data_IF_814111687874
#
_entry.id   IF_814111687874
#
_cell.length_a   1.000
_cell.length_b   1.000
_cell.length_c   1.000
_cell.angle_alpha   90.00
_cell.angle_beta   90.00
_cell.angle_gamma   90.00
#
_symmetry.space_group_name_H-M   'P 1'
#
loop_
_entity.id
_entity.type
_entity.pdbx_description
1 polymer ?
#
# COMPACT_ATOMS: atom_id res chain seq x y z
N UNK A 1 13.64 18.08 -17.58
CA UNK A 1 13.66 17.98 -16.47
C UNK A 1 15.02 17.80 -15.43
N UNK A 2 14.55 18.00 -13.93
CA UNK A 2 15.97 18.06 -12.92
C UNK A 2 16.36 16.62 -13.15
N UNK A 3 15.47 15.56 -13.35
CA UNK A 3 16.00 14.39 -13.65
C UNK A 3 17.23 13.98 -14.23
N UNK A 4 17.17 14.57 -15.77
CA UNK A 4 18.56 14.71 -16.66
C UNK A 4 19.45 15.03 -16.05
N UNK A 5 19.26 16.36 -15.23
CA UNK A 5 20.38 16.92 -15.03
C UNK A 5 21.38 16.36 -13.94
N UNK A 6 20.90 15.07 -13.65
CA UNK A 6 21.31 14.27 -12.81
C UNK A 6 22.36 13.19 -13.59
N UNK A 7 23.91 12.75 -13.28
CA UNK A 7 24.61 11.76 -14.25
C UNK A 7 24.05 10.94 -13.61
N UNK A 8 24.40 9.77 -14.10
CA UNK A 8 24.09 8.54 -13.62
C UNK A 8 24.34 8.04 -12.22
N UNK A 9 25.19 8.71 -11.67
CA UNK A 9 26.18 8.83 -10.53
C UNK A 9 25.13 9.38 -9.59
N UNK A 10 24.58 10.88 -9.78
CA UNK A 10 23.77 11.67 -8.73
C UNK A 10 24.77 12.25 -8.01
N UNK A 11 25.49 13.34 -8.97
CA UNK A 11 26.59 14.12 -8.19
C UNK A 11 26.10 15.41 -7.34
N UNK A 12 26.19 16.57 -7.70
CA UNK A 12 26.17 17.50 -6.62
C UNK A 12 24.71 18.01 -7.10
N UNK A 13 23.81 17.56 -8.04
CA UNK A 13 22.48 17.54 -7.93
C UNK A 13 21.67 16.89 -7.12
N UNK A 14 22.10 15.74 -7.00
CA UNK A 14 21.23 14.61 -5.56
C UNK A 14 21.54 15.64 -4.34
N UNK A 15 22.74 15.93 -4.11
CA UNK A 15 23.19 16.56 -2.62
C UNK A 15 22.05 17.99 -2.71
N UNK A 16 21.95 19.12 -3.72
CA UNK A 16 21.23 20.08 -3.25
C UNK A 16 19.79 19.38 -3.37
N UNK A 17 19.56 18.47 -4.04
CA UNK A 17 17.92 17.50 -4.25
C UNK A 17 17.74 17.37 -2.34
N UNK A 18 18.53 16.68 -2.04
CA UNK A 18 18.37 16.29 -0.56
C UNK A 18 18.84 17.41 0.59
N UNK A 19 19.54 18.59 0.01
CA UNK A 19 19.61 19.75 1.23
C UNK A 19 17.93 20.56 0.94
N UNK A 20 17.13 20.23 -0.47
CA UNK A 20 16.05 20.72 -0.63
C UNK A 20 14.95 19.92 0.28
N UNK A 21 14.82 18.84 -0.16
CA UNK A 21 14.17 17.80 0.73
C UNK A 21 14.06 18.13 1.95
N UNK A 22 15.37 18.22 2.82
CA UNK A 22 15.16 18.41 4.07
C UNK A 22 14.82 20.17 4.84
N UNK A 23 14.96 20.76 3.63
CA UNK A 23 14.41 22.40 3.83
C UNK A 23 12.78 22.29 4.02
N UNK A 24 12.11 21.24 2.98
CA UNK A 24 10.52 21.08 2.80
C UNK A 24 9.64 20.26 4.17
N UNK A 25 10.17 19.30 4.52
CA UNK A 25 10.12 17.75 5.63
C UNK A 25 9.11 19.18 6.46
N UNK A 26 9.20 20.10 7.12
CA UNK A 26 8.06 20.98 7.80
C UNK A 26 6.91 21.15 7.72
N UNK A 27 7.14 21.19 5.94
CA UNK A 27 5.49 21.63 5.36
C UNK A 27 4.85 20.87 5.28
N UNK A 28 5.25 19.13 5.48
CA UNK A 28 4.76 17.93 4.94
C UNK A 28 4.31 17.73 6.43
N UNK A 29 4.20 18.23 7.66
CA UNK A 29 3.84 17.50 9.06
C UNK A 29 2.75 17.52 8.94
N UNK A 30 1.34 16.98 9.39
CA UNK A 30 -0.27 17.00 9.62
C UNK A 30 -0.46 18.64 10.06
N UNK A 31 0.55 18.83 11.27
CA UNK A 31 -0.33 20.17 11.98
C UNK A 31 0.14 21.46 11.05
N UNK A 32 1.02 21.22 10.07
CA UNK A 32 1.31 22.25 9.62
C UNK A 32 0.60 22.45 8.01
N UNK A 33 0.53 21.44 7.24
CA UNK A 33 -0.50 21.06 6.30
C UNK A 33 -1.85 22.25 6.21
N UNK A 34 -1.60 23.27 5.57
CA UNK A 34 -2.71 23.90 4.68
C UNK A 34 -3.19 23.39 3.47
N UNK A 35 -4.49 23.46 3.37
CA UNK A 35 -5.55 22.91 2.46
C UNK A 35 -5.08 23.79 1.27
N UNK A 36 -4.00 24.56 1.04
CA UNK A 36 -3.82 25.16 -0.48
C UNK A 36 -2.38 25.05 -0.88
N UNK A 37 -1.80 24.30 -0.19
CA UNK A 37 0.02 23.62 -0.62
C UNK A 37 -0.18 22.26 -2.17
N UNK A 38 -1.28 23.12 -2.64
CA UNK A 38 -1.34 22.04 -4.28
C UNK A 38 0.09 21.82 -4.99
N UNK A 39 1.13 22.94 -4.91
CA UNK A 39 2.53 22.82 -5.40
C UNK A 39 3.17 21.73 -4.93
N UNK A 40 3.05 21.77 -3.36
CA UNK A 40 3.71 21.07 -2.93
C UNK A 40 3.62 19.34 -2.42
N UNK A 41 2.56 19.53 -2.57
CA UNK A 41 1.96 17.70 -3.38
C UNK A 41 1.83 17.66 -4.20
N UNK A 42 2.29 18.40 -5.68
CA UNK A 42 2.74 18.14 -7.22
C UNK A 42 4.40 17.81 -6.87
N UNK A 43 5.08 18.41 -6.43
CA UNK A 43 6.54 18.34 -6.06
C UNK A 43 5.97 16.71 -5.35
N UNK A 44 5.90 16.49 -4.15
CA UNK A 44 6.11 15.31 -3.84
C UNK A 44 5.99 14.02 -4.74
N UNK A 45 4.32 14.19 -5.68
CA UNK A 45 3.69 13.16 -6.46
C UNK A 45 5.02 12.96 -7.78
N UNK A 46 5.07 14.33 -8.42
CA UNK A 46 5.76 14.90 -9.78
C UNK A 46 7.70 13.96 -10.10
N UNK A 47 8.46 14.22 -8.74
CA UNK A 47 10.16 14.42 -8.75
C UNK A 47 10.15 12.54 -8.83
N UNK A 48 9.09 11.87 -7.58
CA UNK A 48 9.76 10.30 -8.00
C UNK A 48 9.19 9.81 -9.23
N UNK A 49 7.77 10.42 -9.39
CA UNK A 49 7.24 9.75 -10.96
C UNK A 49 8.27 9.95 -12.09
N UNK A 50 8.66 11.84 -12.11
CA UNK A 50 10.18 11.61 -12.93
C UNK A 50 11.37 10.57 -12.90
N UNK A 51 11.72 10.43 -12.03
CA UNK A 51 12.90 9.37 -12.27
C UNK A 51 12.52 7.87 -12.61
N UNK A 52 11.26 7.35 -11.83
CA UNK A 52 10.51 6.39 -12.40
C UNK A 52 10.39 6.47 -13.79
N UNK A 53 10.12 7.73 -14.59
CA UNK A 53 9.93 7.55 -15.73
C UNK A 53 10.99 7.22 -16.60
N UNK A 54 12.49 8.45 -15.69
CA UNK A 54 13.54 8.19 -16.68
C UNK A 54 14.09 6.57 -16.79
N UNK A 55 14.01 6.42 -15.13
CA UNK A 55 14.40 4.54 -15.19
C UNK A 55 13.67 3.30 -16.43
N UNK A 56 12.48 4.02 -16.51
CA UNK A 56 11.75 3.09 -17.90
C UNK A 56 11.83 3.49 -19.02
N UNK A 57 12.41 4.96 -19.23
CA UNK A 57 12.99 4.98 -20.79
C UNK A 57 14.32 4.62 -20.60
N UNK A 58 15.23 4.68 -19.42
CA UNK A 58 16.69 4.08 -20.31
C UNK A 58 16.78 2.39 -20.47
N UNK A 59 15.51 1.35 -19.49
CA UNK A 59 15.40 0.51 -19.70
C UNK A 59 14.72 0.22 -21.16
N UNK A 60 14.16 1.01 -21.66
CA UNK A 60 13.62 0.44 -22.63
C UNK A 60 14.40 0.87 -24.21
N UNK A 61 15.60 1.78 -24.06
CA UNK A 61 16.29 2.38 -24.91
C UNK A 61 17.57 1.19 -24.78
N UNK A 62 17.58 0.75 -24.20
CA UNK A 62 18.97 -0.40 -23.71
C UNK A 62 20.47 0.79 -23.37
N UNK A 63 20.06 1.73 -22.97
CA UNK A 63 21.21 2.75 -22.49
C UNK A 63 22.55 1.39 -22.12
N UNK A 64 23.63 2.18 -22.23
CA UNK A 64 24.48 1.29 -21.53
C UNK A 64 24.84 2.06 -20.01
N UNK A 65 25.54 1.04 -19.01
CA UNK A 65 25.22 0.55 -17.57
C UNK A 65 25.47 2.01 -16.82
N UNK A 66 26.44 2.40 -17.41
CA UNK A 66 27.26 3.85 -17.13
C UNK A 66 26.45 4.95 -16.78
N UNK A 67 25.27 5.13 -18.10
CA UNK A 67 24.18 5.87 -18.14
C UNK A 67 23.18 6.14 -17.72
N UNK A 68 22.81 4.71 -17.42
CA UNK A 68 21.59 4.08 -16.74
C UNK A 68 21.67 4.71 -14.91
N UNK A 69 20.59 5.46 -14.48
CA UNK A 69 20.75 5.37 -13.15
C UNK A 69 20.65 4.01 -12.34
N UNK A 70 22.14 4.77 -11.32
CA UNK A 70 22.69 3.69 -10.53
C UNK A 70 21.56 3.61 -9.32
N UNK A 71 21.96 2.54 -9.13
CA UNK A 71 20.76 1.91 -7.57
C UNK A 71 20.99 2.75 -6.43
N UNK A 72 21.93 2.92 -6.26
CA UNK A 72 22.59 4.06 -4.81
C UNK A 72 21.78 5.38 -5.45
N UNK A 73 21.72 6.03 -6.39
CA UNK A 73 20.56 6.99 -6.47
C UNK A 73 19.54 6.66 -6.82
N UNK A 74 19.20 5.73 -7.07
CA UNK A 74 17.27 5.49 -6.50
C UNK A 74 16.88 5.30 -5.37
N UNK A 75 17.85 4.24 -4.75
CA UNK A 75 17.83 4.20 -3.18
C UNK A 75 18.04 5.67 -2.44
N UNK A 76 18.67 6.39 -2.88
CA UNK A 76 18.99 7.90 -2.12
C UNK A 76 17.58 8.63 -2.24
N UNK A 77 16.92 8.59 -3.59
CA UNK A 77 15.61 9.31 -3.82
C UNK A 77 15.04 8.73 -3.01
N UNK A 78 14.68 7.18 -2.96
CA UNK A 78 13.81 6.69 -2.16
C UNK A 78 13.66 7.08 -0.71
N UNK A 79 14.86 7.03 0.01
CA UNK A 79 15.45 7.38 0.90
C UNK A 79 14.86 8.90 1.93
N UNK A 80 15.53 10.08 0.89
CA UNK A 80 15.11 10.86 1.09
C UNK A 80 13.44 11.88 1.08
N UNK A 81 12.92 11.02 0.15
CA UNK A 81 11.20 11.14 0.12
C UNK A 81 10.14 10.20 0.82
N UNK A 82 10.80 9.20 0.80
CA UNK A 82 9.74 8.24 1.68
C UNK A 82 9.33 8.51 2.78
N UNK A 83 9.91 9.08 3.56
CA UNK A 83 9.93 9.85 5.56
C UNK A 83 8.83 10.90 4.75
N UNK A 84 8.53 11.78 4.33
CA UNK A 84 7.57 12.85 4.03
C UNK A 84 6.89 12.23 3.33
N UNK A 85 6.26 11.16 2.24
CA UNK A 85 5.22 10.65 1.96
C UNK A 85 4.93 10.04 2.84
N UNK A 86 5.37 8.88 3.79
CA UNK A 86 4.45 8.45 5.03
C UNK A 86 4.20 9.07 6.04
N UNK A 87 4.57 10.49 6.37
CA UNK A 87 4.39 11.51 6.96
C UNK A 87 3.32 12.01 6.59
N UNK A 88 2.77 12.33 5.36
CA UNK A 88 1.77 13.31 4.68
C UNK A 88 0.43 12.06 4.66
N UNK A 89 0.52 10.84 4.57
CA UNK A 89 -0.49 9.92 4.57
C UNK A 89 -1.25 10.12 5.84
N UNK A 90 -0.75 10.69 7.06
CA UNK A 90 -1.72 11.35 7.99
C UNK A 90 -2.20 12.49 8.09
N UNK A 91 -1.93 13.52 6.45
CA UNK A 91 -2.42 14.44 6.42
C UNK A 91 -4.04 14.28 6.77
N UNK A 92 -4.45 15.42 7.25
CA UNK A 92 -6.09 15.86 7.31
C UNK A 92 -6.27 15.61 5.51
N UNK A 93 -5.84 16.41 4.40
CA UNK A 93 -5.77 16.87 3.20
C UNK A 93 -5.74 16.00 2.43
N UNK A 94 -6.96 15.33 2.09
CA UNK A 94 -7.00 14.26 0.87
C UNK A 94 -6.42 14.12 -0.55
N UNK A 95 -6.55 15.97 -0.71
CA UNK A 95 -5.65 15.77 -2.28
C UNK A 95 -4.32 15.44 -1.38
N UNK A 96 -3.43 15.81 -0.56
CA UNK A 96 -2.43 15.99 -0.06
C UNK A 96 -1.79 14.14 0.05
N UNK A 97 -3.02 13.61 0.88
CA UNK A 97 -2.92 12.11 1.02
C UNK A 97 -2.78 11.42 -0.55
N UNK A 98 -3.51 11.89 -1.60
CA UNK A 98 -3.27 10.96 -2.79
C UNK A 98 -1.91 11.33 -3.59
N UNK A 99 -1.39 12.99 -3.45
CA UNK A 99 -0.06 12.70 -3.82
C UNK A 99 0.70 12.19 -3.25
N UNK A 100 0.98 12.06 -1.88
CA UNK A 100 1.29 10.79 -0.81
C UNK A 100 1.67 9.16 -1.51
N UNK A 101 0.30 8.83 -1.72
CA UNK A 101 0.03 7.51 -2.26
C UNK A 101 0.84 7.56 -3.89
N UNK A 102 0.66 8.70 -4.74
CA UNK A 102 0.96 8.39 -5.94
C UNK A 102 2.50 8.47 -5.35
N UNK A 103 3.62 9.07 -4.80
CA UNK A 103 4.97 9.50 -4.94
C UNK A 103 5.36 7.71 -3.97
N UNK A 104 4.37 6.96 -3.61
CA UNK A 104 5.00 5.85 -2.85
C UNK A 104 4.95 4.79 -3.72
N UNK A 105 4.08 4.76 -4.72
CA UNK A 105 3.75 4.03 -5.66
C UNK A 105 5.10 4.21 -6.88
N UNK A 106 5.35 5.42 -7.06
CA UNK A 106 6.40 5.35 -8.13
C UNK A 106 7.87 5.42 -7.16
N UNK A 107 7.63 5.34 -6.27
CA UNK A 107 9.09 4.61 -5.13
C UNK A 107 9.30 3.77 -4.78
N UNK A 108 7.95 2.80 -4.99
CA UNK A 108 7.68 1.13 -5.18
C UNK A 108 8.74 0.46 -6.07
N UNK A 109 8.12 1.22 -7.18
CA UNK A 109 8.80 0.50 -8.52
C UNK A 109 10.44 0.74 -8.89
N UNK A 110 10.65 1.81 -8.09
CA UNK A 110 11.82 2.70 -8.32
C UNK A 110 13.05 1.25 -6.94
N UNK A 111 12.94 1.98 -5.57
CA UNK A 111 13.88 1.17 -5.31
C UNK A 111 12.68 0.27 -4.25
N UNK A 112 12.19 -0.76 -4.15
CA UNK A 112 11.67 -1.49 -3.32
C UNK A 112 11.78 -1.85 -1.87
N UNK A 113 13.52 -2.23 -1.38
CA UNK A 113 14.07 -2.57 -0.79
C UNK A 113 14.28 -1.56 0.13
N UNK A 114 14.22 -0.19 -0.10
CA UNK A 114 14.61 1.08 0.74
C UNK A 114 13.32 1.47 1.23
N UNK A 115 11.95 1.17 0.33
CA UNK A 115 10.91 1.67 0.99
C UNK A 115 9.82 0.38 1.65
N UNK A 116 9.62 -0.36 1.20
CA UNK A 116 9.01 -1.54 1.73
C UNK A 116 9.08 -1.36 3.61
N UNK A 117 10.18 -1.51 3.97
CA UNK A 117 10.75 -2.03 5.50
C UNK A 117 10.17 -0.87 5.92
N UNK A 118 10.24 0.40 5.69
CA UNK A 118 9.42 1.24 6.90
C UNK A 118 7.96 1.85 6.26
N UNK A 119 7.28 1.21 5.27
CA UNK A 119 5.84 0.93 5.16
C UNK A 119 5.42 -0.14 5.62
N UNK A 120 5.79 -0.91 5.68
CA UNK A 120 5.12 -2.05 6.50
C UNK A 120 5.28 -2.15 7.91
N UNK A 121 6.41 -1.64 8.38
CA UNK A 121 6.44 -1.48 9.73
C UNK A 121 5.41 -0.45 10.28
N UNK A 122 5.44 0.65 9.29
CA UNK A 122 3.76 1.70 9.73
C UNK A 122 2.65 1.22 9.23
N UNK A 123 2.95 0.09 8.51
CA UNK A 123 1.41 -0.44 8.15
C UNK A 123 0.86 -1.55 9.26
N UNK A 124 1.56 -2.04 10.24
CA UNK A 124 1.22 -2.59 11.08
C UNK A 124 0.77 -1.96 12.16
N UNK A 125 1.38 -0.87 12.73
CA UNK A 125 1.17 0.28 13.58
C UNK A 125 0.00 0.66 13.26
N UNK A 126 -0.19 1.07 12.14
CA UNK A 126 -1.49 1.75 11.52
C UNK A 126 -2.64 0.80 11.68
N UNK A 127 -2.83 -0.52 11.06
CA UNK A 127 -3.92 -1.75 10.96
C UNK A 127 -3.66 -1.91 12.37
N UNK A 128 -2.98 -2.15 13.03
CA UNK A 128 -2.80 -3.35 14.79
C UNK A 128 -3.77 -3.00 15.61
N UNK A 129 -3.34 -1.19 15.26
CA UNK A 129 -3.33 -0.48 17.14
C UNK A 129 -4.80 0.51 17.01
N UNK A 130 -5.16 0.81 17.96
CA UNK A 130 -6.43 1.95 18.03
C UNK A 130 -6.32 3.26 16.96
N UNK A 131 -5.67 3.31 15.72
CA UNK A 131 -5.67 4.07 14.98
C UNK A 131 -7.23 4.57 14.08
N UNK A 132 -7.38 5.66 13.80
CA UNK A 132 -8.40 6.20 13.55
C UNK A 132 -9.00 5.61 12.30
N UNK A 133 -10.02 5.43 12.29
CA UNK A 133 -10.79 4.55 10.93
C UNK A 133 -10.27 5.20 9.37
N UNK A 134 -9.98 6.97 9.34
CA UNK A 134 -9.68 7.07 7.79
C UNK A 134 -8.56 6.80 7.83
N UNK A 135 -7.25 6.95 8.93
CA UNK A 135 -5.91 6.66 8.60
C UNK A 135 -5.91 4.52 8.27
N UNK A 136 -6.77 4.01 8.79
CA UNK A 136 -6.57 2.52 8.48
C UNK A 136 -7.00 2.25 7.04
N UNK A 137 -8.09 3.09 6.96
CA UNK A 137 -8.75 2.88 5.25
C UNK A 137 -7.61 3.32 4.28
N UNK A 138 -7.00 4.42 4.51
CA UNK A 138 -5.67 5.46 3.72
C UNK A 138 -4.62 4.16 3.62
N UNK A 139 -4.03 3.36 4.62
CA UNK A 139 -3.43 2.29 4.43
C UNK A 139 -3.82 1.55 3.77
N UNK A 140 -5.09 0.40 4.05
CA UNK A 140 -5.58 -0.41 2.90
C UNK A 140 -5.37 -0.14 1.91
N UNK A 141 -5.73 1.41 1.46
CA UNK A 141 -5.66 1.53 0.05
C UNK A 141 -4.11 1.76 -0.49
N UNK A 142 -3.61 2.27 0.21
CA UNK A 142 -1.84 2.54 -0.43
C UNK A 142 -1.28 0.67 -0.10
N UNK A 143 -1.88 0.12 0.73
CA UNK A 143 -1.25 -1.04 0.57
C UNK A 143 -1.89 -2.03 -0.84
N UNK A 144 -2.98 -2.02 -0.91
CA UNK A 144 -4.00 -2.20 -2.38
C UNK A 144 -3.27 -1.48 -3.71
N UNK A 145 -2.75 -0.20 -3.65
CA UNK A 145 -1.99 0.35 -4.97
C UNK A 145 -0.35 -0.28 -5.14
N UNK A 146 0.15 -0.38 -3.69
CA UNK A 146 1.43 -1.17 -4.15
C UNK A 146 1.66 -2.42 -3.92
N UNK A 147 0.33 -3.12 -4.24
CA UNK A 147 0.10 -4.67 -4.01
C UNK A 147 0.94 -5.47 -5.23
N UNK A 148 1.42 -4.75 -6.84
CA UNK A 148 2.38 -5.68 -7.55
C UNK A 148 3.88 -5.37 -7.12
N UNK A 149 4.35 -4.35 -7.10
CA UNK A 149 5.76 -4.18 -6.38
C UNK A 149 5.90 -4.73 -4.79
N UNK A 150 4.76 -5.09 -3.91
CA UNK A 150 5.29 -5.77 -2.72
C UNK A 150 4.73 -7.18 -2.70
N UNK A 151 4.36 -7.60 -4.19
CA UNK A 151 4.44 -9.05 -3.79
C UNK A 151 5.88 -9.54 -4.74
N UNK A 152 6.53 -8.60 -5.20
CA UNK A 152 7.64 -9.17 -5.81
C UNK A 152 8.95 -8.75 -4.65
N UNK A 153 8.93 -7.93 -3.83
CA UNK A 153 9.45 -7.68 -2.56
C UNK A 153 9.81 -8.53 -1.69
N UNK A 154 8.39 -8.99 -1.12
CA UNK A 154 7.77 -10.15 0.02
C UNK A 154 7.79 -11.63 -1.03
N UNK A 155 8.47 -11.96 -2.09
CA UNK A 155 8.46 -12.88 -2.47
C UNK A 155 7.90 -14.21 -1.38
N UNK A 156 8.50 -14.58 -0.35
CA UNK A 156 8.60 -15.18 0.43
C UNK A 156 6.94 -15.17 1.33
N UNK A 157 5.81 -14.16 0.72
CA UNK A 157 5.12 -13.57 1.61
C UNK A 157 4.84 -13.98 3.45
N UNK A 158 6.51 -13.36 3.67
CA UNK A 158 6.45 -13.30 5.08
C UNK A 158 5.62 -12.16 5.87
N UNK A 159 5.98 -11.05 5.06
CA UNK A 159 5.47 -9.47 5.74
C UNK A 159 3.72 -9.53 5.52
N UNK A 160 2.97 -10.33 4.39
CA UNK A 160 1.88 -10.28 4.28
C UNK A 160 0.93 -11.18 5.21
N UNK A 161 2.03 -12.06 5.19
CA UNK A 161 1.37 -12.81 6.97
C UNK A 161 0.96 -12.17 7.95
N UNK A 162 2.07 -11.35 8.17
CA UNK A 162 1.89 -10.88 9.51
C UNK A 162 0.69 -9.69 9.51
N UNK A 163 0.63 -9.11 8.13
CA UNK A 163 -0.72 -8.02 7.95
C UNK A 163 -2.37 -8.65 7.88
N UNK A 164 -2.05 -9.91 7.39
CA UNK A 164 -3.50 -10.96 7.25
C UNK A 164 -4.35 -10.55 8.06
N UNK A 165 -4.01 -10.95 9.50
CA UNK A 165 -5.25 -10.91 10.66
C UNK A 165 -5.88 -9.27 10.33
N UNK A 166 -5.34 -8.85 10.67
CA UNK A 166 -5.66 -6.68 10.80
C UNK A 166 -6.41 -6.86 9.15
N UNK A 167 -6.17 -7.04 7.72
CA UNK A 167 -7.10 -6.90 6.45
C UNK A 167 -7.93 -7.81 6.67
N UNK A 168 -7.93 -9.29 7.41
CA UNK A 168 -9.32 -10.02 7.75
C UNK A 168 -10.36 -8.78 8.79
N UNK A 169 -9.58 -8.57 9.84
CA UNK A 169 -10.65 -7.89 10.89
C UNK A 169 -10.43 -6.51 10.43
N UNK A 170 -10.29 -6.33 8.83
CA UNK A 170 -10.64 -4.86 8.11
C UNK A 170 -12.17 -4.71 7.44
N UNK A 171 -12.58 -5.78 7.00
CA UNK A 171 -13.61 -6.56 6.47
C UNK A 171 -15.07 -5.77 7.34
N UNK A 172 -15.61 -4.68 6.45
CA UNK A 172 -16.40 -4.41 7.55
C UNK A 172 -17.75 -4.26 6.83
N UNK A 173 -19.08 -4.58 7.20
CA UNK A 173 -20.29 -4.83 5.69
C UNK A 173 -20.54 -3.18 5.66
N UNK A 174 -20.61 -2.07 7.10
CA UNK A 174 -21.31 -1.57 6.99
C UNK A 174 -20.24 -0.02 6.49
N UNK A 175 -19.10 -0.12 6.15
CA UNK A 175 -18.10 0.23 4.91
C UNK A 175 -17.75 -0.58 4.18
N UNK A 176 -18.12 -0.22 2.52
CA UNK A 176 -17.69 -0.99 2.01
C UNK A 176 -16.65 -0.45 0.78
N UNK A 177 -15.63 0.51 1.40
CA UNK A 177 -14.41 0.58 1.15
C UNK A 177 -13.37 -0.20 1.65
N UNK A 178 -13.47 0.32 2.67
CA UNK A 178 -12.83 -0.90 3.64
C UNK A 178 -12.76 -2.48 2.97
N UNK A 179 -14.09 -2.41 3.26
CA UNK A 179 -14.19 -4.11 2.51
C UNK A 179 -13.74 -4.37 1.33
N UNK A 180 -13.84 -3.59 0.28
CA UNK A 180 -13.66 -3.56 -1.18
C UNK A 180 -11.63 -3.29 -1.07
N UNK A 181 -10.80 -2.58 -0.55
CA UNK A 181 -9.80 -2.62 -0.08
C UNK A 181 -9.57 -4.01 0.18
N UNK A 182 -9.53 -4.39 1.39
CA UNK A 182 -9.40 -5.53 1.66
C UNK A 182 -9.86 -6.70 0.98
N UNK A 183 -10.52 -6.80 0.51
CA UNK A 183 -10.75 -7.87 -0.17
C UNK A 183 -9.86 -7.97 -1.51
N UNK A 184 -9.49 -6.69 -2.01
CA UNK A 184 -8.62 -6.72 -3.59
C UNK A 184 -7.42 -7.36 -3.23
N UNK A 185 -6.98 -7.02 -1.20
CA UNK A 185 -5.65 -7.18 -1.23
C UNK A 185 -5.66 -9.01 -0.89
N UNK A 186 -6.29 -9.57 -0.64
CA UNK A 186 -6.59 -11.11 -0.24
C UNK A 186 -6.53 -11.75 -1.45
N UNK A 187 -7.74 -10.85 -2.66
CA UNK A 187 -7.50 -11.74 -3.60
C UNK A 187 -6.10 -11.24 -4.75
N UNK A 188 -5.61 -10.24 -4.39
CA UNK A 188 -4.27 -10.42 -4.98
C UNK A 188 -3.39 -11.57 -4.33
N UNK A 189 -3.28 -11.58 -3.02
CA UNK A 189 -2.51 -12.34 -2.37
C UNK A 189 -2.56 -14.08 -2.89
N UNK A 190 -4.46 -14.37 -3.32
CA UNK A 190 -4.57 -15.60 -4.12
C UNK A 190 -3.81 -16.21 -5.39
N UNK A 191 -3.71 -14.92 -5.88
CA UNK A 191 -3.47 -15.15 -7.30
C UNK A 191 -2.02 -15.22 -7.50
N UNK A 192 -1.39 -14.57 -6.65
CA UNK A 192 0.51 -14.83 -6.93
C UNK A 192 1.03 -16.32 -5.71
N UNK A 193 -0.40 -16.94 -5.16
CA UNK A 193 0.04 -17.84 -4.12
C UNK A 193 0.55 -19.41 -4.93
N UNK A 194 1.85 -19.58 -5.46
CA UNK A 194 2.47 -20.53 -5.01
C UNK A 194 3.69 -20.12 -3.99
N UNK A 195 2.93 -20.10 -3.25
CA UNK A 195 3.45 -19.70 -1.36
C UNK A 195 4.53 -21.45 -1.33
N UNK A 196 5.69 -21.22 -1.98
CA UNK A 196 6.72 -22.46 -1.61
C UNK A 196 6.05 -23.44 -0.16
N UNK A 197 6.37 -24.74 -0.99
CA UNK A 197 5.19 -26.06 -0.25
C UNK A 197 6.58 -26.89 0.15
N UNK A 198 6.93 -26.07 0.87
CA UNK A 198 7.85 -26.85 2.16
C UNK A 198 7.95 -26.52 3.56
N UNK A 199 6.54 -26.96 4.24
CA UNK A 199 7.08 -26.83 6.21
C UNK A 199 5.91 -25.89 6.65
N UNK A 200 4.92 -26.01 6.89
CA UNK A 200 3.83 -24.72 6.92
C UNK A 200 3.80 -23.71 6.76
N UNK A 201 3.57 -23.85 5.49
CA UNK A 201 3.95 -22.31 4.83
C UNK A 201 2.83 -21.60 4.58
N UNK A 202 2.71 -20.07 4.36
CA UNK A 202 1.86 -18.64 4.16
C UNK A 202 0.65 -19.43 3.41
N UNK A 203 0.93 -20.48 2.17
CA UNK A 203 -0.20 -20.95 2.12
C UNK A 203 -1.30 -22.22 2.64
N UNK A 204 -0.67 -22.49 4.25
CA UNK A 204 -2.16 -22.88 4.97
C UNK A 204 -2.28 -21.64 5.43
N UNK A 205 -1.42 -20.75 5.93
CA UNK A 205 -1.86 -19.67 6.91
C UNK A 205 -3.32 -18.56 5.63
N UNK A 206 -2.82 -18.05 4.42
CA UNK A 206 -3.79 -17.98 3.55
C UNK A 206 -4.90 -18.63 3.37
N UNK A 207 -4.89 -19.90 3.27
CA UNK A 207 -6.17 -21.17 3.23
C UNK A 207 -6.91 -21.07 4.30
N UNK A 208 -6.66 -21.22 5.16
CA UNK A 208 -7.40 -21.11 6.96
C UNK A 208 -7.86 -19.35 6.89
N UNK A 209 -7.25 -18.66 6.64
CA UNK A 209 -7.55 -17.25 6.59
C UNK A 209 -8.64 -16.74 5.37
N UNK A 210 -8.59 -17.24 4.32
CA UNK A 210 -9.61 -17.38 3.09
C UNK A 210 -10.85 -18.32 3.48
N UNK A 211 -10.52 -19.55 4.61
CA UNK A 211 -12.08 -20.25 4.65
C UNK A 211 -12.44 -19.18 5.64
N UNK A 212 -11.42 -19.02 7.14
CA UNK A 212 -12.36 -17.66 7.66
C UNK A 212 -13.03 -16.57 7.36
N UNK A 213 -12.26 -15.99 6.24
CA UNK A 213 -12.50 -14.98 5.56
C UNK A 213 -13.77 -15.34 4.64
N UNK A 214 -13.90 -16.22 3.89
CA UNK A 214 -15.32 -16.58 2.87
C UNK A 214 -15.97 -17.30 4.19
N UNK A 215 -16.08 -17.72 5.26
CA UNK A 215 -17.24 -17.81 6.12
C UNK A 215 -17.66 -16.51 7.24
N UNK A 216 -16.45 -15.64 7.01
CA UNK A 216 -16.97 -14.40 7.58
C UNK A 216 -17.52 -13.26 7.16
N UNK A 217 -16.95 -13.22 5.04
CA UNK A 217 -18.11 -12.58 4.70
C UNK A 217 -19.51 -13.21 4.52
N UNK A 218 -19.68 -14.68 4.49
CA UNK A 218 -21.08 -15.45 4.19
C UNK A 218 -21.42 -14.87 5.27
N UNK A 219 -21.17 -15.01 7.00
CA UNK A 219 -21.94 -14.72 7.80
C UNK A 219 -22.22 -13.49 7.92
N UNK A 220 -21.42 -12.32 7.75
CA UNK A 220 -21.79 -11.17 7.63
C UNK A 220 -23.02 -10.69 6.87
N UNK A 221 -22.66 -11.13 5.44
CA UNK A 221 -23.74 -11.20 4.42
C UNK A 221 -25.04 -11.80 4.42
N UNK A 222 -24.96 -12.71 5.27
CA UNK A 222 -26.39 -13.23 6.00
C UNK A 222 -26.90 -12.37 6.71
N UNK A 223 -25.78 -11.73 7.79
CA UNK A 223 -26.77 -10.84 8.88
C UNK A 223 -27.17 -10.04 8.49
N UNK A 224 -26.79 -9.04 6.90
CA UNK A 224 -27.00 -7.92 6.43
C UNK A 224 -28.42 -8.28 6.13
N UNK A 225 -28.39 -9.60 5.34
CA UNK A 225 -29.91 -9.73 4.18
C UNK A 225 -30.96 -9.94 5.43
N UNK A 226 -30.33 -10.85 6.60
CA UNK A 226 -31.39 -11.30 7.47
C UNK A 226 -31.75 -9.63 8.44
N UNK A 227 -31.11 -8.57 8.60
CA UNK A 227 -31.46 -7.51 9.30
C UNK A 227 -32.35 -6.36 8.21
N UNK A 228 -31.94 -6.61 6.57
CA UNK A 228 -32.94 -6.02 5.57
C UNK A 228 -34.35 -6.57 4.95
N UNK A 229 -34.17 -8.47 5.42
CA UNK A 229 -35.30 -9.05 5.47
C UNK A 229 -36.37 -8.53 6.75
N UNK A 230 -36.01 -8.05 7.46
CA UNK A 230 -36.54 -7.94 8.74
C UNK A 230 -37.34 -6.25 8.60
N UNK A 231 -36.79 -5.78 7.68
CA UNK A 231 -37.93 -4.11 7.74
C UNK A 231 -38.67 -4.52 6.29
N UNK A 232 -38.57 -5.51 6.05
CA UNK A 232 -39.90 -5.89 4.76
C UNK A 232 -40.36 -7.27 4.69
N UNK A 233 -40.46 -7.77 5.66
CA UNK A 233 -41.19 -9.04 5.89
C UNK A 233 -40.95 -9.98 5.09
N UNK A 234 -39.78 -10.35 4.55
CA UNK A 234 -39.45 -11.42 4.09
C UNK A 234 -39.00 -12.56 4.79
N UNK A 235 -39.31 -13.83 4.54
CA UNK A 235 -38.50 -14.42 5.10
C UNK A 235 -37.31 -14.36 5.59
N UNK A 236 -36.98 -14.89 7.12
CA UNK A 236 -35.45 -15.34 7.17
C UNK A 236 -35.04 -16.50 6.52
N UNK A 237 -33.55 -16.45 5.77
CA UNK A 237 -33.24 -17.84 5.53
C UNK A 237 -32.02 -18.12 6.99
N UNK A 238 -32.91 -19.82 6.79
CA UNK A 238 -32.04 -20.42 8.02
C UNK A 238 -30.50 -20.49 7.14
N UNK A 239 -29.79 -19.64 7.95
CA UNK A 239 -28.53 -19.88 8.11
C UNK A 239 -27.33 -21.18 8.30
N UNK A 240 -28.30 -22.07 9.22
CA UNK A 240 -27.41 -23.08 10.04
C UNK A 240 -27.11 -24.26 9.13
N UNK A 241 -27.35 -23.67 7.92
CA UNK A 241 -26.67 -25.18 6.50
C UNK A 241 -25.62 -24.89 6.21
N UNK A 242 -25.65 -23.88 6.14
CA UNK A 242 -24.78 -22.97 4.76
C UNK A 242 -23.33 -22.92 5.52
N UNK A 243 -23.35 -22.78 7.00
CA UNK A 243 -22.11 -22.66 7.97
C UNK A 243 -21.16 -23.87 7.87
N UNK A 244 -22.03 -25.03 8.18
CA UNK A 244 -21.88 -26.26 8.13
C UNK A 244 -21.37 -26.91 6.70
N UNK A 245 -21.88 -26.74 5.85
CA UNK A 245 -20.99 -27.38 4.36
C UNK A 245 -19.60 -26.31 4.06
N UNK A 246 -19.38 -25.48 4.51
CA UNK A 246 -18.09 -24.43 4.20
C UNK A 246 -16.86 -24.92 5.42
N UNK A 247 -17.28 -25.77 6.28
CA UNK A 247 -15.97 -26.50 7.02
C UNK A 247 -15.32 -27.32 6.53
N UNK A 248 -16.19 -27.94 5.85
CA UNK A 248 -16.08 -29.86 5.30
C UNK A 248 -15.32 -29.49 3.63
#
# INVERSE_FOLDING_TARGET
>A
TITWLLDGTGGETLRHLQQLTRSLEGFYHPSTVHDRNTSLGTLLSSLPAAFLSRMKLEARRGQPPEEQLQQSVKDAVVGMWAPIALTTLNSKSMTLVRHASRALHSMANLSPAVLFPPLLERAQLVLGFASTPGLKLGMLGVLQGLMGPLLEYDSDGRHLVELLPHIVEGIDPNDTMKTQYCVSLLYSLSQRAVLSAEGCGPRQALGYAMDDFVVAIVQKTLEQLTSLGASNGVVKPTGTWLVTSLRH
#
